data_IF_889948429488
#
_entry.id   IF_889948429488
#
_cell.length_a   1.000
_cell.length_b   1.000
_cell.length_c   1.000
_cell.angle_alpha   90.00
_cell.angle_beta   90.00
_cell.angle_gamma   90.00
#
_symmetry.space_group_name_H-M   'P 1'
#
loop_
_entity.id
_entity.type
_entity.pdbx_description
1 polymer ?
#
# COMPACT_ATOMS: atom_id res chain seq x y z
N UNK A 1 6.30 30.85 23.29
CA UNK A 1 6.42 31.77 22.08
C UNK A 1 6.79 29.86 21.02
N UNK A 2 7.23 30.02 19.58
CA UNK A 2 7.15 28.57 19.10
C UNK A 2 8.02 27.68 19.22
N UNK A 3 9.20 28.61 20.08
CA UNK A 3 10.08 27.54 20.41
C UNK A 3 10.12 26.62 22.01
N UNK A 4 9.49 27.46 22.90
CA UNK A 4 8.54 26.76 23.91
C UNK A 4 7.74 25.67 23.35
N UNK A 5 6.75 26.23 22.46
CA UNK A 5 6.25 24.65 22.22
C UNK A 5 6.84 23.44 21.90
N UNK A 6 7.94 23.71 20.44
CA UNK A 6 8.67 22.81 20.43
C UNK A 6 9.41 21.78 21.15
N UNK A 7 10.34 22.92 22.30
CA UNK A 7 11.01 22.56 23.43
C UNK A 7 9.88 21.63 24.63
N UNK A 8 8.51 21.64 24.77
CA UNK A 8 7.59 21.26 25.77
C UNK A 8 7.30 20.03 24.87
N UNK A 9 6.91 19.87 23.28
CA UNK A 9 6.89 18.85 22.62
C UNK A 9 7.69 17.83 23.06
N UNK A 10 9.20 18.35 22.78
CA UNK A 10 10.06 16.96 23.02
C UNK A 10 9.90 16.72 24.29
N UNK A 11 9.61 17.42 25.42
CA UNK A 11 10.13 16.58 27.15
C UNK A 11 8.73 15.54 27.21
N UNK A 12 7.67 16.30 26.78
CA UNK A 12 6.12 15.57 26.36
C UNK A 12 6.62 14.21 25.98
N UNK A 13 7.31 14.30 24.62
CA UNK A 13 6.95 12.76 24.14
C UNK A 13 8.84 12.14 24.51
N UNK A 14 9.35 12.63 25.19
CA UNK A 14 10.55 12.10 26.19
C UNK A 14 10.10 11.15 27.17
N UNK A 15 9.09 11.86 27.51
CA UNK A 15 8.27 11.43 29.16
C UNK A 15 6.96 10.12 28.64
N UNK A 16 6.50 10.26 27.47
CA UNK A 16 5.27 9.75 27.24
C UNK A 16 5.79 7.98 26.51
N UNK A 17 6.93 8.11 26.05
CA UNK A 17 7.83 7.40 25.15
C UNK A 17 7.12 7.48 23.48
N UNK A 18 7.66 6.30 23.08
CA UNK A 18 7.23 6.00 21.38
C UNK A 18 5.77 5.51 21.13
N UNK A 19 5.03 5.12 22.25
CA UNK A 19 3.86 4.56 22.75
C UNK A 19 2.47 5.78 22.12
N UNK A 20 3.22 6.79 22.31
CA UNK A 20 2.13 8.43 21.93
C UNK A 20 2.83 9.01 21.04
N UNK A 21 2.06 9.71 20.14
CA UNK A 21 2.51 10.58 19.40
C UNK A 21 2.11 12.17 19.76
N UNK A 22 2.93 13.10 20.09
CA UNK A 22 2.84 14.37 20.63
C UNK A 22 2.24 15.30 19.20
N UNK A 23 1.00 15.72 19.36
CA UNK A 23 1.04 16.90 17.81
C UNK A 23 0.89 17.99 18.87
N UNK A 24 1.55 19.61 18.15
CA UNK A 24 1.27 20.52 18.36
C UNK A 24 0.05 20.89 17.56
N UNK A 25 -1.28 21.71 18.17
CA UNK A 25 -1.95 22.23 17.94
C UNK A 25 -2.19 23.61 18.28
N UNK A 26 -2.90 24.54 17.14
CA UNK A 26 -2.87 26.14 17.92
C UNK A 26 -4.54 26.23 18.48
N UNK A 27 -4.88 26.37 19.70
CA UNK A 27 -5.72 26.81 20.03
C UNK A 27 -6.65 27.64 20.23
N UNK A 28 -7.60 28.46 19.54
CA UNK A 28 -8.06 29.94 19.78
C UNK A 28 -7.96 30.41 21.46
N UNK A 29 -7.52 31.21 21.02
CA UNK A 29 -7.42 32.63 22.43
C UNK A 29 -8.88 33.36 22.53
N UNK A 30 -9.74 32.77 21.75
CA UNK A 30 -10.70 34.15 21.94
C UNK A 30 -11.97 33.53 23.17
N UNK A 31 -12.27 34.91 23.89
CA UNK A 31 -12.97 35.16 24.95
C UNK A 31 -14.48 33.84 24.45
N UNK A 32 -14.71 32.92 26.27
CA UNK A 32 -15.49 32.28 26.73
C UNK A 32 -16.78 33.05 26.09
N UNK A 33 -17.36 34.35 26.18
CA UNK A 33 -18.27 35.16 25.81
C UNK A 33 -18.81 34.92 24.64
N UNK A 34 -17.70 35.18 23.57
CA UNK A 34 -17.60 34.87 21.99
C UNK A 34 -18.37 33.59 21.79
N UNK A 35 -17.25 32.68 22.09
CA UNK A 35 -17.55 31.57 21.77
C UNK A 35 -19.09 30.67 22.34
N UNK A 36 -20.00 31.18 22.84
CA UNK A 36 -21.15 31.06 23.61
C UNK A 36 -22.00 31.37 22.70
N UNK A 37 -21.36 32.48 22.08
CA UNK A 37 -22.49 33.13 20.95
C UNK A 37 -22.29 32.35 19.73
N UNK A 38 -21.52 31.31 19.77
CA UNK A 38 -21.27 30.49 18.53
C UNK A 38 -20.55 31.42 17.45
N UNK A 39 -19.84 32.42 17.85
CA UNK A 39 -18.36 32.91 17.24
C UNK A 39 -17.51 31.95 16.89
N UNK A 40 -16.70 31.42 16.25
CA UNK A 40 -16.18 30.64 16.14
C UNK A 40 -14.70 31.67 15.47
N UNK A 41 -13.55 31.50 15.84
CA UNK A 41 -12.61 32.10 14.82
C UNK A 41 -12.56 31.34 13.67
N UNK A 42 -12.48 32.24 12.04
CA UNK A 42 -11.94 32.38 11.02
C UNK A 42 -10.87 31.14 10.96
N UNK A 43 -10.94 29.96 10.43
CA UNK A 43 -9.80 29.11 10.17
C UNK A 43 -9.25 29.81 8.67
N UNK A 44 -7.91 30.33 9.62
CA UNK A 44 -6.82 31.11 8.56
C UNK A 44 -6.17 30.00 7.87
N UNK A 45 -6.23 30.00 6.45
CA UNK A 45 -5.11 29.59 5.38
C UNK A 45 -3.93 29.37 5.72
N UNK A 46 -3.59 28.88 4.65
CA UNK A 46 -1.77 28.90 4.49
C UNK A 46 -1.02 30.16 4.29
N UNK A 47 -1.62 30.69 3.25
CA UNK A 47 -1.16 32.07 3.37
C UNK A 47 -1.14 32.94 4.52
N UNK A 48 -2.45 33.15 5.29
CA UNK A 48 -1.97 33.88 6.17
C UNK A 48 -1.54 33.17 7.95
N UNK A 49 -1.82 31.90 7.60
CA UNK A 49 -1.07 31.08 9.15
C UNK A 49 0.30 30.53 8.97
N UNK A 50 0.88 30.73 7.52
CA UNK A 50 2.19 30.15 7.47
C UNK A 50 1.81 28.36 7.33
N UNK A 51 2.85 27.58 6.95
CA UNK A 51 2.47 26.14 7.18
C UNK A 51 3.17 25.45 5.93
N UNK A 52 2.82 23.76 5.55
CA UNK A 52 3.78 22.92 4.41
C UNK A 52 2.84 23.22 3.21
N UNK A 53 3.21 23.30 1.94
CA UNK A 53 2.91 22.84 1.19
C UNK A 53 3.66 21.65 0.54
N UNK A 54 2.99 20.38 0.14
CA UNK A 54 3.34 19.46 -0.61
C UNK A 54 2.65 19.40 -2.18
N UNK A 55 3.88 19.24 -2.77
CA UNK A 55 3.06 18.29 -4.15
C UNK A 55 3.98 17.11 -4.05
N UNK A 56 3.09 15.88 -4.27
CA UNK A 56 3.55 14.26 -4.30
C UNK A 56 3.27 13.82 -5.79
N UNK A 57 3.72 13.11 -6.24
CA UNK A 57 3.74 12.44 -7.41
C UNK A 57 3.66 11.08 -7.10
N UNK A 58 2.13 10.53 -7.87
CA UNK A 58 2.26 8.91 -7.43
C UNK A 58 2.77 8.10 -8.56
N UNK A 59 3.60 7.33 -8.48
CA UNK A 59 4.23 6.42 -9.83
C UNK A 59 3.23 5.54 -10.29
N UNK A 60 2.25 5.95 -11.36
CA UNK A 60 1.39 4.72 -11.79
C UNK A 60 2.87 3.48 -12.78
N UNK A 61 3.61 3.91 -13.23
CA UNK A 61 4.57 2.88 -13.53
C UNK A 61 4.09 1.54 -12.85
N UNK A 62 5.05 1.82 -12.15
CA UNK A 62 5.27 1.36 -10.84
C UNK A 62 3.79 0.25 -10.21
N UNK A 63 2.83 1.12 -9.77
CA UNK A 63 1.36 1.13 -9.42
C UNK A 63 0.43 -0.28 -10.81
N UNK A 64 1.20 0.48 -12.16
CA UNK A 64 0.87 -0.72 -13.16
C UNK A 64 1.80 -2.02 -13.24
N UNK A 65 3.11 -2.06 -13.09
CA UNK A 65 3.88 -2.95 -13.15
C UNK A 65 3.35 -3.88 -11.85
N UNK A 66 3.03 -3.53 -10.47
CA UNK A 66 2.89 -4.45 -9.13
C UNK A 66 1.26 -5.18 -9.53
N UNK A 67 0.49 -4.49 -10.18
CA UNK A 67 -1.03 -4.85 -10.71
C UNK A 67 -0.69 -6.22 -11.76
N UNK A 68 0.15 -5.76 -12.79
CA UNK A 68 0.53 -7.10 -13.85
C UNK A 68 0.87 -7.71 -12.77
N UNK A 69 2.08 -8.16 -12.06
CA UNK A 69 2.86 -9.12 -11.38
C UNK A 69 1.72 -9.57 -10.58
N UNK A 70 1.16 -9.26 -9.68
CA UNK A 70 -0.29 -9.91 -9.19
C UNK A 70 -0.93 -10.64 -9.93
N UNK A 71 -1.41 -10.35 -11.09
CA UNK A 71 -2.43 -10.88 -12.20
C UNK A 71 -1.74 -11.95 -12.90
N UNK A 72 -0.76 -11.49 -13.33
CA UNK A 72 0.74 -12.72 -13.61
C UNK A 72 0.63 -14.35 -12.36
N UNK A 73 0.46 -14.11 -11.39
CA UNK A 73 0.89 -14.67 -9.94
C UNK A 73 -1.21 -15.65 -10.17
N UNK A 74 -1.56 -15.17 -10.33
CA UNK A 74 -2.87 -15.44 -10.23
C UNK A 74 -3.41 -16.04 -11.37
N UNK A 75 -2.78 -15.83 -12.33
CA UNK A 75 -3.09 -16.76 -13.59
C UNK A 75 -2.16 -18.01 -13.40
N UNK A 76 -0.91 -18.16 -12.98
CA UNK A 76 -0.07 -18.91 -13.06
C UNK A 76 -1.10 -20.33 -12.30
N UNK A 77 -1.17 -19.21 -10.67
CA UNK A 77 -2.35 -20.30 -9.15
C UNK A 77 -3.39 -21.56 -10.19
N UNK A 78 -4.18 -20.31 -10.95
CA UNK A 78 -5.42 -21.15 -11.67
C UNK A 78 -5.16 -21.71 -12.75
N UNK A 79 -4.15 -21.66 -13.48
CA UNK A 79 -3.86 -21.96 -14.41
C UNK A 79 -3.13 -23.96 -13.83
N UNK A 80 -2.65 -24.00 -13.18
CA UNK A 80 -1.68 -24.92 -12.02
C UNK A 80 -2.94 -25.82 -11.46
N UNK A 81 -4.19 -25.14 -10.76
CA UNK A 81 -4.93 -25.34 -10.43
C UNK A 81 -5.99 -26.70 -11.26
N UNK A 82 -6.68 -26.39 -12.25
CA UNK A 82 -6.61 -26.68 -13.34
C UNK A 82 -5.75 -27.65 -14.39
N UNK A 83 -5.03 -27.96 -14.11
CA UNK A 83 -3.78 -28.83 -14.66
C UNK A 83 -3.63 -28.39 -16.22
N UNK A 84 -3.65 -26.86 -16.47
CA UNK A 84 -3.58 -26.77 -17.51
C UNK A 84 -1.85 -26.27 -17.90
N UNK A 85 -1.13 -27.30 -18.68
CA UNK A 85 -0.17 -27.52 -19.33
C UNK A 85 0.50 -26.10 -20.19
N UNK A 86 1.45 -25.89 -19.34
CA UNK A 86 2.13 -24.00 -20.18
C UNK A 86 3.52 -24.57 -19.55
N UNK A 87 4.53 -24.06 -20.51
CA UNK A 87 6.16 -23.92 -20.17
C UNK A 87 6.74 -22.88 -19.66
N UNK A 88 6.16 -21.69 -19.80
CA UNK A 88 6.87 -20.31 -19.55
C UNK A 88 5.23 -19.50 -19.36
N UNK A 89 5.54 -18.46 -18.01
CA UNK A 89 4.84 -17.45 -18.18
C UNK A 89 5.34 -16.07 -17.58
N UNK A 90 5.71 -15.26 -18.45
CA UNK A 90 6.58 -14.24 -17.85
C UNK A 90 5.58 -12.76 -18.20
N UNK A 91 6.23 -11.72 -17.64
CA UNK A 91 5.34 -9.95 -18.31
C UNK A 91 6.75 -9.25 -18.73
N UNK A 92 5.92 -8.43 -19.23
CA UNK A 92 6.89 -7.15 -19.53
C UNK A 92 5.89 -5.64 -19.88
N UNK A 93 6.52 -5.24 -18.84
CA UNK A 93 5.53 -3.85 -18.90
C UNK A 93 4.35 -4.27 -18.24
N UNK A 94 3.23 -3.85 -19.12
CA UNK A 94 1.89 -4.46 -19.07
C UNK A 94 1.41 -5.30 -20.12
N UNK A 95 2.34 -6.16 -20.62
CA UNK A 95 2.09 -7.15 -21.52
C UNK A 95 2.50 -8.70 -20.61
N UNK A 96 1.71 -9.25 -20.55
CA UNK A 96 1.64 -10.74 -20.18
C UNK A 96 1.84 -11.84 -21.04
N UNK A 97 2.64 -12.54 -21.01
CA UNK A 97 3.21 -13.25 -21.91
C UNK A 97 2.61 -15.07 -21.28
N UNK A 98 2.31 -15.98 -21.93
CA UNK A 98 2.28 -17.63 -21.33
C UNK A 98 1.84 -18.01 -22.57
N UNK A 99 3.25 -19.02 -22.49
CA UNK A 99 3.63 -20.28 -23.48
C UNK A 99 3.05 -21.60 -23.41
N UNK A 100 1.61 -21.86 -23.73
CA UNK A 100 0.90 -22.92 -23.79
C UNK A 100 1.80 -24.73 -24.26
N UNK A 101 1.75 -25.14 -24.12
CA UNK A 101 2.26 -26.48 -25.00
C UNK A 101 1.18 -26.88 -26.17
N UNK A 102 -0.19 -26.43 -26.17
CA UNK A 102 -0.63 -27.31 -27.17
C UNK A 102 -2.32 -26.10 -27.40
N UNK A 103 -2.46 -25.95 -28.62
CA UNK A 103 -3.77 -25.01 -28.77
C UNK A 103 -4.71 -25.06 -28.15
N UNK A 104 -4.94 -26.66 -27.59
CA UNK A 104 -5.81 -27.00 -26.95
C UNK A 104 -5.89 -26.35 -25.28
N UNK A 105 -4.82 -26.11 -25.05
CA UNK A 105 -4.32 -25.48 -23.52
C UNK A 105 -4.90 -24.05 -23.84
N UNK A 106 -4.30 -23.35 -24.90
CA UNK A 106 -4.49 -21.97 -25.04
C UNK A 106 -5.80 -21.58 -24.79
N UNK A 107 -6.61 -22.18 -25.59
CA UNK A 107 -7.86 -22.41 -25.46
C UNK A 107 -8.60 -22.70 -24.32
N UNK A 108 -8.26 -23.25 -23.44
CA UNK A 108 -8.98 -23.64 -22.12
C UNK A 108 -8.12 -22.40 -20.72
N UNK A 109 -6.42 -21.95 -21.55
CA UNK A 109 -6.24 -20.87 -20.56
C UNK A 109 -6.45 -19.57 -20.26
N UNK A 110 -7.04 -19.37 -22.20
CA UNK A 110 -7.71 -18.25 -22.14
C UNK A 110 -8.84 -18.00 -21.82
N UNK A 111 -9.91 -19.16 -21.61
CA UNK A 111 -11.15 -19.07 -21.27
C UNK A 111 -10.84 -18.99 -19.56
N UNK A 112 -10.06 -19.53 -18.89
CA UNK A 112 -10.14 -19.25 -17.35
C UNK A 112 -9.59 -17.59 -17.33
N UNK A 113 -8.34 -17.16 -17.66
CA UNK A 113 -7.79 -16.12 -17.59
C UNK A 113 -9.14 -14.52 -17.70
N UNK A 114 -9.87 -14.77 -19.01
CA UNK A 114 -11.23 -14.21 -19.28
C UNK A 114 -12.11 -14.38 -17.98
N UNK A 115 -12.51 -15.25 -17.23
CA UNK A 115 -12.94 -15.37 -16.35
C UNK A 115 -12.12 -14.48 -15.11
N UNK A 116 -11.30 -14.48 -15.01
CA UNK A 116 -10.26 -13.73 -13.81
C UNK A 116 -10.62 -12.10 -13.64
N UNK A 117 -10.42 -11.56 -15.20
CA UNK A 117 -11.45 -10.46 -15.45
C UNK A 117 -11.14 -10.18 -17.27
N UNK A 118 -12.31 -9.93 -17.46
CA UNK A 118 -13.22 -10.34 -18.80
C UNK A 118 -12.44 -8.57 -19.88
N UNK A 119 -12.09 -7.68 -18.97
CA UNK A 119 -11.72 -6.22 -19.67
C UNK A 119 -10.23 -6.43 -20.23
N UNK A 120 -9.24 -7.86 -20.37
CA UNK A 120 -8.23 -7.99 -21.22
C UNK A 120 -8.16 -8.00 -22.86
N UNK A 121 -6.98 -7.94 -23.08
CA UNK A 121 -7.22 -7.76 -24.55
C UNK A 121 -6.39 -9.03 -24.76
N UNK A 122 -6.68 -9.53 -25.76
CA UNK A 122 -5.58 -11.25 -25.94
C UNK A 122 -5.15 -11.26 -27.61
N UNK A 123 -4.13 -11.81 -27.59
CA UNK A 123 -3.29 -11.74 -28.80
C UNK A 123 -2.70 -13.23 -28.90
N UNK A 124 -3.06 -13.98 -29.87
CA UNK A 124 -2.76 -15.42 -30.24
C UNK A 124 -1.55 -15.39 -30.56
N UNK A 125 -0.47 -16.19 -30.91
CA UNK A 125 0.75 -15.71 -31.64
C UNK A 125 1.44 -17.14 -31.97
N UNK A 126 1.42 -17.98 -33.18
CA UNK A 126 2.26 -19.23 -33.19
C UNK A 126 3.28 -18.73 -34.49
N UNK A 127 4.41 -18.90 -33.65
CA UNK A 127 6.01 -19.15 -33.97
C UNK A 127 6.91 -19.83 -33.59
N UNK A 128 7.34 -20.25 -34.83
CA UNK A 128 8.26 -21.86 -34.81
C UNK A 128 7.97 -22.68 -33.68
N UNK A 129 6.77 -23.06 -34.14
CA UNK A 129 6.20 -23.87 -32.83
C UNK A 129 5.14 -23.58 -31.74
N UNK A 130 5.98 -22.70 -31.43
CA UNK A 130 5.78 -21.79 -29.82
C UNK A 130 4.28 -21.23 -29.97
N UNK A 131 3.64 -21.94 -28.86
CA UNK A 131 2.00 -21.24 -28.66
C UNK A 131 1.93 -20.21 -27.67
N UNK A 132 1.83 -19.27 -28.01
CA UNK A 132 1.72 -17.76 -27.14
C UNK A 132 0.57 -17.15 -26.87
N UNK A 133 0.12 -17.09 -25.95
CA UNK A 133 -0.95 -15.92 -25.40
C UNK A 133 0.01 -14.81 -24.78
N UNK A 134 -0.65 -13.53 -25.30
CA UNK A 134 -0.25 -12.09 -24.83
C UNK A 134 -1.39 -11.76 -24.44
N UNK A 135 -1.69 -11.12 -23.03
CA UNK A 135 -2.68 -10.98 -22.15
C UNK A 135 -2.18 -9.20 -22.30
N UNK A 136 -2.38 -8.45 -22.59
CA UNK A 136 -2.69 -7.01 -22.85
C UNK A 136 -3.66 -6.32 -21.74
N UNK A 137 -3.46 -5.47 -20.68
CA UNK A 137 -4.31 -4.61 -19.94
C UNK A 137 -4.94 -3.61 -21.10
N UNK A 138 -6.14 -3.87 -21.04
CA UNK A 138 -7.11 -2.48 -21.66
C UNK A 138 -6.42 -1.13 -21.34
N UNK A 139 -6.33 -0.12 -22.37
CA UNK A 139 -6.76 1.14 -21.64
C UNK A 139 -7.71 1.82 -20.44
N UNK A 140 -8.97 1.09 -20.52
CA UNK A 140 -9.95 1.17 -19.83
C UNK A 140 -9.44 0.67 -18.48
N UNK A 141 -8.95 -0.67 -18.43
CA UNK A 141 -8.30 -1.30 -17.31
C UNK A 141 -7.04 -0.45 -16.78
N UNK A 142 -6.31 0.34 -16.98
CA UNK A 142 -5.22 0.84 -16.98
C UNK A 142 -5.52 2.49 -16.33
N UNK A 143 -6.83 2.99 -16.42
CA UNK A 143 -7.38 3.97 -16.35
C UNK A 143 -8.04 3.74 -14.82
N UNK A 144 -8.78 2.47 -14.75
CA UNK A 144 -9.27 2.08 -13.26
C UNK A 144 -7.83 1.97 -12.44
N UNK A 145 -6.95 1.00 -12.99
CA UNK A 145 -6.05 1.33 -11.85
C UNK A 145 -5.20 2.35 -11.80
N UNK A 146 -4.87 3.26 -12.39
CA UNK A 146 -4.74 4.69 -12.13
C UNK A 146 -5.85 5.58 -11.07
N UNK A 147 -7.17 5.76 -11.21
CA UNK A 147 -8.14 6.01 -10.09
C UNK A 147 -7.57 5.51 -9.07
N UNK A 148 -7.56 4.28 -8.78
CA UNK A 148 -7.74 3.18 -7.78
C UNK A 148 -6.28 3.47 -6.97
N UNK A 149 -5.63 3.43 -7.71
CA UNK A 149 -4.08 3.93 -6.58
C UNK A 149 -4.03 5.31 -6.56
N UNK A 150 -4.86 6.21 -6.97
CA UNK A 150 -4.86 7.87 -6.49
C UNK A 150 -5.40 7.80 -5.30
N UNK A 151 -6.60 7.14 -5.40
CA UNK A 151 -7.64 7.53 -3.87
C UNK A 151 -7.28 6.25 -3.55
N UNK A 152 -6.35 5.75 -3.18
CA UNK A 152 -6.02 4.77 -2.17
C UNK A 152 -5.09 5.73 -1.53
N UNK A 153 -3.57 6.49 -2.62
CA UNK A 153 -2.67 7.35 -1.95
C UNK A 153 -3.34 8.68 -0.83
N UNK A 154 -4.98 8.78 -1.81
CA UNK A 154 -5.93 10.30 -0.57
C UNK A 154 -5.67 9.73 0.51
N UNK A 155 -6.54 8.49 0.70
CA UNK A 155 -7.14 7.68 1.81
C UNK A 155 -5.34 7.53 2.84
N UNK A 156 -4.62 6.81 2.40
CA UNK A 156 -3.43 7.03 3.33
C UNK A 156 -3.01 8.30 3.67
N UNK A 157 -2.94 9.17 2.69
CA UNK A 157 -2.36 10.52 3.08
C UNK A 157 -3.13 11.42 3.91
N UNK A 158 -4.42 11.37 3.99
CA UNK A 158 -5.35 11.74 5.17
C UNK A 158 -4.89 10.97 6.10
N UNK A 159 -5.20 9.77 6.56
CA UNK A 159 -4.98 8.82 7.90
C UNK A 159 -3.62 9.68 8.33
N UNK A 160 -2.06 9.68 7.49
CA UNK A 160 -1.19 10.38 8.13
C UNK A 160 -1.05 11.58 8.53
N UNK A 161 -2.34 12.58 7.92
CA UNK A 161 -1.97 13.90 8.36
C UNK A 161 -3.34 14.27 9.09
N UNK A 162 -4.04 12.94 9.94
CA UNK A 162 -4.80 13.39 10.69
C UNK A 162 -4.11 12.57 12.36
N UNK A 163 -2.55 11.97 12.15
CA UNK A 163 -2.16 11.32 12.80
C UNK A 163 -1.02 12.36 13.16
N UNK A 164 -0.61 13.51 12.37
CA UNK A 164 0.02 14.71 12.83
C UNK A 164 -0.83 15.66 13.26
N UNK A 165 -2.48 15.53 13.83
CA UNK A 165 -2.96 16.43 14.49
C UNK A 165 -3.12 17.55 13.77
N UNK A 166 -3.07 17.60 12.05
CA UNK A 166 -3.32 19.30 11.85
C UNK A 166 -4.96 19.77 11.09
N UNK A 167 -5.17 20.59 12.37
CA UNK A 167 -6.41 21.24 11.94
C UNK A 167 -6.96 21.65 10.38
N UNK A 168 -7.32 21.24 9.65
CA UNK A 168 -8.00 21.47 8.40
C UNK A 168 -7.04 21.72 7.20
N UNK A 169 -6.26 20.03 7.46
CA UNK A 169 -5.69 19.77 5.99
C UNK A 169 -6.50 20.19 4.83
N UNK A 170 -5.71 20.42 3.80
CA UNK A 170 -6.26 20.40 2.09
C UNK A 170 -5.58 19.15 1.97
N UNK A 171 -6.09 18.30 1.19
CA UNK A 171 -5.69 17.11 0.48
C UNK A 171 -6.45 16.72 -0.83
N UNK A 172 -5.60 16.63 -2.03
CA UNK A 172 -6.59 16.43 -2.80
C UNK A 172 -5.78 16.27 -4.32
N UNK A 173 -6.50 15.62 -5.50
CA UNK A 173 -5.90 15.77 -6.04
C UNK A 173 -5.90 16.76 -7.31
N UNK A 174 -4.13 16.53 -8.05
CA UNK A 174 -4.21 17.71 -8.86
C UNK A 174 -3.57 16.99 -10.67
N UNK A 175 -4.38 17.40 -11.25
CA UNK A 175 -4.21 16.48 -12.56
C UNK A 175 -4.24 14.84 -12.26
N UNK A 176 -3.81 13.99 -13.15
CA UNK A 176 -3.91 13.16 -13.35
C UNK A 176 -3.13 11.96 -12.76
N UNK A 177 -1.60 12.64 -11.93
CA UNK A 177 -1.18 11.88 -11.43
C UNK A 177 -0.45 12.20 -10.10
N UNK A 178 -1.08 13.37 -9.34
CA UNK A 178 -0.17 14.27 -8.33
C UNK A 178 -1.54 14.57 -7.56
N UNK A 179 -0.88 14.75 -6.06
CA UNK A 179 -1.48 14.88 -5.01
C UNK A 179 -0.77 16.00 -4.02
N UNK A 180 -1.94 17.33 -3.98
CA UNK A 180 -1.25 18.45 -3.25
C UNK A 180 -1.84 18.07 -1.81
N UNK A 181 -0.81 18.30 -0.63
CA UNK A 181 -1.08 18.50 0.46
C UNK A 181 -0.70 19.55 0.89
N UNK A 182 -1.68 20.56 2.16
CA UNK A 182 -1.58 21.81 2.96
C UNK A 182 -1.74 21.31 3.75
N UNK A 183 -0.75 22.01 4.65
CA UNK A 183 -0.73 21.38 5.87
C UNK A 183 -0.80 23.27 7.03
N UNK A 184 -2.20 23.61 7.25
CA UNK A 184 -1.73 25.06 7.76
C UNK A 184 -1.14 24.88 9.08
N UNK A 185 -0.24 25.84 9.59
CA UNK A 185 0.11 25.79 11.14
C UNK A 185 1.32 25.20 11.43
N UNK A 186 1.89 24.24 10.39
CA UNK A 186 3.04 23.37 10.66
C UNK A 186 4.42 23.66 10.69
N UNK A 187 4.72 23.96 11.37
CA UNK A 187 6.08 23.99 11.53
C UNK A 187 7.19 23.24 11.59
N UNK A 188 6.94 22.13 12.14
CA UNK A 188 8.27 21.17 11.76
C UNK A 188 7.69 20.03 10.60
N UNK A 189 8.57 20.82 9.14
CA UNK A 189 8.39 20.90 7.75
C UNK A 189 9.22 18.96 8.00
N UNK A 190 10.47 18.65 8.64
CA UNK A 190 11.27 17.30 8.34
C UNK A 190 10.06 16.22 8.74
N UNK A 191 9.66 16.42 10.07
CA UNK A 191 8.39 15.39 10.68
C UNK A 191 7.29 15.42 9.64
N UNK A 192 6.47 16.36 9.35
CA UNK A 192 5.43 16.11 8.59
C UNK A 192 6.08 15.74 6.75
N UNK A 193 7.32 15.58 6.97
CA UNK A 193 8.07 14.92 5.23
C UNK A 193 8.02 13.68 5.72
N UNK A 194 8.74 13.33 6.70
CA UNK A 194 9.04 11.58 7.41
C UNK A 194 7.37 10.82 7.62
N UNK A 195 6.29 11.82 8.06
CA UNK A 195 5.19 10.75 8.14
C UNK A 195 4.51 10.71 6.58
N UNK A 196 4.49 11.30 6.37
CA UNK A 196 4.00 11.20 5.07
C UNK A 196 4.96 10.39 4.04
N UNK A 197 6.25 10.38 4.00
CA UNK A 197 6.78 9.53 3.39
C UNK A 197 6.79 8.35 3.80
N UNK A 198 6.43 7.94 4.43
CA UNK A 198 6.79 6.70 5.40
C UNK A 198 5.72 5.31 3.73
N UNK A 199 6.71 4.83 3.32
CA UNK A 199 6.53 3.63 2.08
C UNK A 199 5.35 2.45 2.65
N UNK A 200 5.61 1.88 4.65
CA UNK A 200 5.05 0.95 4.59
C UNK A 200 3.44 0.03 4.05
N UNK A 201 3.74 -0.77 3.49
CA UNK A 201 2.09 -1.27 2.93
C UNK A 201 2.23 -2.79 3.64
N UNK A 202 0.97 -2.93 4.16
CA UNK A 202 0.17 -4.00 4.88
C UNK A 202 0.20 -5.49 4.14
N UNK A 203 1.29 -5.96 4.02
CA UNK A 203 0.63 -7.49 3.77
C UNK A 203 0.66 -8.55 4.07
N UNK A 204 -0.25 -9.25 3.84
CA UNK A 204 -0.70 -10.69 4.84
C UNK A 204 0.07 -12.26 4.17
N UNK A 205 0.97 -12.40 4.40
CA UNK A 205 2.00 -14.08 3.98
C UNK A 205 1.49 -14.89 5.31
N UNK A 206 1.73 -15.96 4.68
CA UNK A 206 1.20 -17.40 5.25
C UNK A 206 2.82 -17.48 6.31
N UNK A 207 2.56 -17.91 7.32
CA UNK A 207 3.77 -18.20 7.66
C UNK A 207 4.48 -19.94 7.45
N UNK A 208 5.57 -20.42 7.36
CA UNK A 208 6.13 -21.56 6.82
C UNK A 208 6.09 -22.26 7.51
N UNK A 209 5.26 -23.09 8.75
CA UNK A 209 5.29 -24.01 9.45
C UNK A 209 6.35 -25.26 9.19
N UNK A 210 5.91 -25.95 7.93
CA UNK A 210 6.72 -27.24 7.37
C UNK A 210 8.35 -27.07 7.53
N UNK A 211 8.98 -25.66 7.50
CA UNK A 211 10.32 -25.24 7.50
C UNK A 211 11.24 -24.77 8.96
N UNK A 212 10.37 -25.15 10.05
CA UNK A 212 10.60 -24.18 11.02
C UNK A 212 11.50 -24.72 12.14
N UNK A 213 12.96 -24.64 11.44
CA UNK A 213 13.90 -25.09 12.67
C UNK A 213 14.49 -23.73 13.30
N UNK A 214 13.90 -24.13 14.59
CA UNK A 214 14.36 -22.48 15.14
C UNK A 214 16.08 -23.13 15.26
N UNK A 215 16.85 -24.11 14.59
CA UNK A 215 18.51 -23.58 14.21
C UNK A 215 18.60 -22.45 13.25
N UNK A 216 17.52 -22.57 12.20
CA UNK A 216 17.90 -21.37 10.86
C UNK A 216 18.30 -19.96 11.36
N UNK A 217 17.42 -19.50 12.89
CA UNK A 217 17.69 -18.36 13.45
C UNK A 217 18.74 -17.93 14.16
N UNK A 218 19.74 -18.62 15.08
CA UNK A 218 20.64 -19.29 15.35
C UNK A 218 21.35 -18.86 14.63
N UNK A 219 21.80 -19.43 13.62
CA UNK A 219 23.29 -19.90 13.09
C UNK A 219 23.42 -18.68 12.03
N UNK A 220 22.51 -17.15 11.36
CA UNK A 220 22.78 -16.92 10.81
C UNK A 220 23.17 -17.70 8.97
N UNK A 221 22.60 -18.80 8.94
CA UNK A 221 22.98 -19.75 7.65
C UNK A 221 21.93 -19.61 6.68
N UNK A 222 21.92 -18.67 5.65
CA UNK A 222 20.61 -17.67 4.93
C UNK A 222 20.43 -19.20 3.76
N UNK A 223 21.35 -20.11 3.92
CA UNK A 223 21.40 -21.12 2.88
C UNK A 223 20.12 -22.35 3.16
N UNK A 224 19.98 -22.01 4.37
CA UNK A 224 19.16 -23.24 4.72
C UNK A 224 17.39 -22.63 4.71
N UNK A 225 17.28 -21.55 3.57
CA UNK A 225 16.04 -20.49 3.93
C UNK A 225 15.29 -21.55 2.13
N UNK A 226 14.09 -21.98 2.54
CA UNK A 226 13.52 -22.24 1.56
C UNK A 226 13.60 -21.06 0.16
N UNK A 227 13.76 -21.62 -0.92
CA UNK A 227 13.47 -20.21 -1.83
C UNK A 227 11.99 -19.96 -2.35
N UNK A 228 11.27 -20.02 -1.70
CA UNK A 228 9.75 -19.57 -1.62
C UNK A 228 9.54 -18.72 -0.42
N UNK A 229 10.66 -18.80 0.35
CA UNK A 229 10.46 -18.51 2.11
C UNK A 229 11.54 -16.79 2.43
N UNK A 230 10.96 -16.29 3.31
CA UNK A 230 11.90 -15.21 3.76
C UNK A 230 11.66 -14.75 5.25
N UNK A 231 12.64 -14.67 5.81
CA UNK A 231 13.05 -14.14 7.40
C UNK A 231 12.30 -12.49 7.49
N UNK A 232 11.72 -12.56 8.37
CA UNK A 232 10.92 -11.14 8.21
C UNK A 232 10.96 -11.09 10.37
N UNK A 233 11.56 -10.20 10.53
CA UNK A 233 11.36 -10.05 11.92
C UNK A 233 10.53 -8.99 12.61
N UNK A 234 9.83 -9.81 13.87
CA UNK A 234 8.64 -9.32 14.41
C UNK A 234 9.38 -8.28 15.08
N UNK A 235 8.11 -7.27 16.01
CA UNK A 235 8.67 -6.24 16.63
C UNK A 235 9.29 -5.85 17.63
N UNK A 236 9.76 -6.94 18.17
CA UNK A 236 10.35 -8.03 18.81
C UNK A 236 12.03 -8.08 18.66
N UNK A 237 12.09 -8.33 17.41
CA UNK A 237 13.65 -8.61 16.63
C UNK A 237 13.29 -9.87 16.47
N UNK A 238 12.25 -11.16 16.60
CA UNK A 238 12.22 -12.42 16.46
C UNK A 238 12.06 -12.69 14.94
N UNK A 239 12.65 -13.42 14.36
CA UNK A 239 12.42 -13.71 13.24
C UNK A 239 11.27 -14.77 12.86
N UNK A 240 10.46 -14.73 11.88
CA UNK A 240 9.44 -15.22 11.57
C UNK A 240 9.95 -15.80 9.89
N UNK A 241 9.89 -17.33 9.76
CA UNK A 241 9.44 -17.41 8.23
C UNK A 241 8.36 -17.62 7.88
N UNK A 242 8.36 -16.42 6.68
CA UNK A 242 6.92 -16.65 5.75
C UNK A 242 7.45 -16.98 4.29
N UNK A 243 6.37 -16.93 3.68
CA UNK A 243 6.10 -17.24 2.13
C UNK A 243 6.42 -15.89 1.55
N UNK A 244 7.27 -16.09 0.36
CA UNK A 244 7.37 -15.05 -0.77
C UNK A 244 5.91 -14.37 -1.04
N UNK A 245 5.34 -15.42 -1.13
CA UNK A 245 3.91 -14.90 -1.88
C UNK A 245 3.19 -14.60 -0.79
N UNK A 246 2.63 -13.07 -1.28
CA UNK A 246 1.73 -12.28 -0.99
C UNK A 246 -0.06 -12.49 -0.81
N UNK A 247 -0.45 -13.10 -0.03
CA UNK A 247 -2.04 -13.77 0.00
C UNK A 247 -2.73 -12.07 -0.04
N UNK A 248 -2.60 -11.23 1.17
CA UNK A 248 -3.44 -9.86 0.63
C UNK A 248 -2.66 -9.02 1.07
N UNK A 249 -2.94 -8.18 0.65
CA UNK A 249 -2.25 -6.80 0.63
C UNK A 249 -3.51 -5.54 1.35
N UNK A 250 -2.74 -4.77 1.98
CA UNK A 250 -3.79 -3.79 2.76
C UNK A 250 -4.67 -3.18 1.66
N UNK A 251 -4.46 -2.95 0.34
CA UNK A 251 -4.97 -2.87 -0.91
C UNK A 251 -6.53 -3.02 -1.21
N UNK A 252 -7.14 -4.73 -0.52
CA UNK A 252 -7.87 -5.04 -0.54
C UNK A 252 -8.78 -5.36 0.62
N UNK A 253 -8.58 -4.78 1.71
CA UNK A 253 -9.05 -4.63 3.14
C UNK A 253 -10.08 -2.78 2.98
N UNK A 254 -10.91 -3.04 2.78
CA UNK A 254 -12.29 -2.86 3.04
C UNK A 254 -12.79 -1.89 4.17
N UNK A 255 -12.72 -2.74 4.82
CA UNK A 255 -12.89 -2.32 6.85
C UNK A 255 -12.08 -3.47 7.72
N UNK A 256 -12.02 -3.13 8.69
CA UNK A 256 -11.80 -3.63 9.73
C UNK A 256 -12.26 -2.78 11.20
N UNK A 257 -12.61 -4.04 11.67
CA UNK A 257 -13.62 -3.81 12.93
C UNK A 257 -12.88 -4.90 14.18
N UNK A 258 -12.63 -4.04 15.33
CA UNK A 258 -12.08 -5.18 16.52
C UNK A 258 -13.38 -5.90 16.58
N UNK A 259 -13.17 -7.34 16.96
CA UNK A 259 -14.27 -8.48 17.48
C UNK A 259 -13.25 -9.29 18.21
N UNK A 260 -13.79 -10.25 19.32
CA UNK A 260 -13.49 -11.09 20.25
C UNK A 260 -13.83 -12.68 20.41
N UNK A 261 -12.86 -12.97 19.70
CA UNK A 261 -13.10 -14.54 19.87
C UNK A 261 -13.76 -15.42 20.86
N UNK A 262 -14.84 -15.45 20.57
CA UNK A 262 -15.39 -16.19 21.87
C UNK A 262 -15.56 -17.40 22.53
N UNK A 263 -14.47 -17.94 21.59
CA UNK A 263 -14.11 -19.43 21.59
C UNK A 263 -12.33 -19.19 22.42
N UNK A 264 -11.66 -18.17 22.13
CA UNK A 264 -9.90 -18.28 22.43
C UNK A 264 -10.41 -16.98 23.61
N UNK A 265 -11.00 -16.18 23.71
CA UNK A 265 -11.10 -14.81 24.38
C UNK A 265 -10.14 -13.65 24.05
N UNK A 266 -9.52 -13.99 22.76
CA UNK A 266 -8.69 -12.91 22.36
C UNK A 266 -8.83 -12.23 20.80
#
# INVERSE_FOLDING_TARGET
TAEDQLKAKSLIQKALGNQYVVALNLISNSPNWLSNMGALPMYLGLDLRGGVHFLMQVDLSKALEKTTANYLGEFRAQLRKEKIGYYDATKNNDIMQIKFKSKNELKKGKNIIRDINNTFDFQEIFVNDEIILKVIISEQTKKSITEFAIKQNLETLNNRVNELGVAEPLIQQQGLDRIVIQLPGVQDTAKAKEILGRTATLEMRMVNEDNFNKDIFRDGNEDQIPINSEIIDDRFGNGILVKKQVILTGERITNAAPGVDQQTGG
#
